data_IF_210036602103
#
_entry.id   IF_210036602103
#
_cell.length_a   1.000
_cell.length_b   1.000
_cell.length_c   1.000
_cell.angle_alpha   90.00
_cell.angle_beta   90.00
_cell.angle_gamma   90.00
#
_symmetry.space_group_name_H-M   'P 1'
#
loop_
_entity.id
_entity.type
_entity.pdbx_description
1 polymer ?
#
# COMPACT_ATOMS: atom_id res chain seq x y z
N UNK A 1 -11.42 -15.81 -18.03
CA UNK A 1 -10.46 -14.43 -17.91
C UNK A 1 -9.19 -15.20 -17.16
N UNK A 2 -8.22 -14.64 -17.96
CA UNK A 2 -6.10 -15.35 -17.74
C UNK A 2 -6.46 -14.42 -16.76
N UNK A 3 -5.45 -14.91 -16.28
CA UNK A 3 -4.24 -13.97 -15.47
C UNK A 3 -2.89 -12.80 -16.18
N UNK A 4 -3.15 -13.22 -17.21
CA UNK A 4 -2.06 -12.32 -18.78
C UNK A 4 -2.72 -11.09 -18.85
N UNK A 5 -4.42 -10.98 -18.31
CA UNK A 5 -4.77 -9.57 -18.02
C UNK A 5 -4.18 -8.74 -17.00
N UNK A 6 -3.91 -9.34 -16.02
CA UNK A 6 -3.04 -8.59 -14.68
C UNK A 6 -1.81 -8.28 -15.07
N UNK A 7 -1.22 -9.31 -15.86
CA UNK A 7 0.53 -8.99 -16.32
C UNK A 7 0.24 -7.89 -17.20
N UNK A 8 -0.67 -7.41 -18.00
CA UNK A 8 -0.63 -6.57 -19.39
C UNK A 8 -0.76 -5.28 -18.54
N UNK A 9 -1.76 -5.30 -17.39
CA UNK A 9 -2.21 -4.00 -16.63
C UNK A 9 -0.60 -3.69 -16.12
N UNK A 10 -0.16 -4.40 -14.89
CA UNK A 10 1.10 -4.18 -14.33
C UNK A 10 2.08 -3.52 -15.39
N UNK A 11 2.56 -4.24 -16.80
CA UNK A 11 3.30 -3.74 -17.61
C UNK A 11 3.04 -2.48 -17.67
N UNK A 12 1.94 -1.88 -17.84
CA UNK A 12 1.10 -0.47 -18.58
C UNK A 12 1.07 0.01 -17.67
N UNK A 13 1.15 0.25 -16.34
CA UNK A 13 1.55 0.81 -15.08
C UNK A 13 2.80 1.37 -14.89
N UNK A 14 3.47 0.28 -14.45
CA UNK A 14 4.69 0.34 -15.29
C UNK A 14 5.21 1.16 -15.66
N UNK A 15 5.12 0.86 -16.76
CA UNK A 15 5.86 1.68 -18.13
C UNK A 15 5.20 3.53 -17.75
N UNK A 16 4.35 3.69 -16.93
CA UNK A 16 3.74 4.78 -16.96
C UNK A 16 4.39 5.42 -15.72
N UNK A 17 4.73 4.88 -15.06
CA UNK A 17 5.70 5.30 -13.76
C UNK A 17 7.09 5.18 -14.06
N UNK A 18 7.31 4.81 -15.24
CA UNK A 18 9.16 4.75 -14.95
C UNK A 18 9.44 3.48 -14.26
N UNK A 19 8.67 2.46 -13.53
CA UNK A 19 9.06 1.88 -12.34
C UNK A 19 9.62 0.34 -13.73
N UNK A 20 10.54 -0.54 -13.31
CA UNK A 20 10.96 -1.57 -13.50
C UNK A 20 10.09 -2.85 -13.82
N UNK A 21 9.56 -2.77 -12.50
CA UNK A 21 8.21 -3.69 -12.16
C UNK A 21 7.18 -3.62 -11.29
N UNK A 22 6.24 -4.16 -11.63
CA UNK A 22 4.70 -3.99 -10.58
C UNK A 22 4.06 -5.26 -10.31
N UNK A 23 3.86 -5.13 -9.16
CA UNK A 23 2.45 -6.08 -8.55
C UNK A 23 1.17 -5.98 -8.33
N UNK A 24 0.33 -6.16 -9.09
CA UNK A 24 -1.09 -5.92 -8.97
C UNK A 24 -1.57 -6.34 -7.63
N UNK A 25 -2.31 -5.29 -6.71
CA UNK A 25 -3.05 -6.19 -5.75
C UNK A 25 -4.19 -5.64 -5.43
N UNK A 26 -5.41 -6.12 -4.77
CA UNK A 26 -6.90 -5.80 -4.60
C UNK A 26 -7.25 -4.49 -3.94
N UNK A 27 -6.32 -4.19 -3.19
CA UNK A 27 -5.92 -2.51 -2.54
C UNK A 27 -4.93 -2.34 -2.14
N UNK A 28 -4.55 -0.59 -1.89
CA UNK A 28 -3.35 0.02 -1.74
C UNK A 28 -2.89 -0.45 0.22
N UNK A 29 -3.77 -0.26 0.74
CA UNK A 29 -3.42 -0.86 2.14
C UNK A 29 -2.77 -2.42 2.43
N UNK A 30 -3.45 -2.88 1.29
CA UNK A 30 -2.63 -5.03 1.54
C UNK A 30 -1.90 -4.63 0.37
N UNK A 31 -1.17 -3.87 -0.73
CA UNK A 31 -0.10 -3.01 -1.02
C UNK A 31 1.31 -2.75 0.30
N UNK A 32 0.67 -1.85 0.66
CA UNK A 32 1.19 -1.38 2.21
C UNK A 32 2.04 -2.81 2.72
N UNK A 33 0.65 -3.57 3.16
CA UNK A 33 0.96 -4.47 4.52
C UNK A 33 2.13 -5.63 3.63
N UNK A 34 1.88 -6.06 2.24
CA UNK A 34 2.75 -6.84 1.84
C UNK A 34 4.34 -6.65 1.70
N UNK A 35 4.31 -5.41 1.54
CA UNK A 35 5.90 -5.03 1.73
C UNK A 35 6.68 -4.77 2.94
N UNK A 36 5.48 -4.08 3.98
CA UNK A 36 6.39 -4.36 5.44
C UNK A 36 6.17 -6.31 5.85
N UNK A 37 5.51 -6.54 5.67
CA UNK A 37 5.51 -8.49 5.76
C UNK A 37 6.75 -8.68 5.12
N UNK A 38 7.17 -8.47 3.95
CA UNK A 38 8.50 -9.01 3.37
C UNK A 38 9.62 -8.45 3.94
N UNK A 39 9.24 -7.03 4.09
CA UNK A 39 10.75 -6.26 5.38
C UNK A 39 10.75 -6.47 6.69
N UNK A 40 10.18 -7.76 7.37
CA UNK A 40 9.97 -8.01 8.41
C UNK A 40 10.05 -6.27 9.52
N UNK A 41 9.20 -5.51 9.33
CA UNK A 41 9.53 -4.90 9.28
C UNK A 41 8.70 -4.39 11.18
N UNK A 42 9.17 -3.56 12.74
CA UNK A 42 8.88 -4.36 13.35
C UNK A 42 8.13 -2.86 13.83
N UNK A 43 8.47 -1.62 13.54
CA UNK A 43 7.83 -0.03 13.63
C UNK A 43 7.12 0.32 12.77
N UNK A 44 6.27 0.91 12.29
CA UNK A 44 5.32 1.52 11.35
C UNK A 44 5.64 3.17 12.12
N UNK A 45 5.89 3.75 11.30
CA UNK A 45 6.08 5.00 11.56
C UNK A 45 5.37 5.79 10.28
N UNK A 46 4.26 6.93 10.43
CA UNK A 46 3.25 7.61 9.43
C UNK A 46 2.96 9.07 9.80
N UNK A 47 2.45 9.27 8.85
CA UNK A 47 1.79 11.01 9.13
C UNK A 47 0.63 10.55 9.43
N UNK A 48 0.19 11.63 10.83
CA UNK A 48 -0.87 11.87 11.63
C UNK A 48 -1.78 12.27 10.69
N UNK A 49 -1.46 13.02 9.69
CA UNK A 49 -2.80 12.73 8.70
C UNK A 49 -2.62 12.27 7.54
N UNK A 50 -2.93 11.01 7.27
CA UNK A 50 -2.86 9.57 6.09
C UNK A 50 -4.29 9.27 6.27
N UNK A 51 -4.65 8.09 5.44
CA UNK A 51 -5.92 7.39 4.96
C UNK A 51 -5.81 6.36 6.58
N UNK A 52 -7.01 6.18 7.18
CA UNK A 52 -6.84 5.52 8.34
C UNK A 52 -6.85 3.72 8.80
N UNK A 53 -6.57 3.09 6.94
CA UNK A 53 -5.97 2.16 7.31
C UNK A 53 -4.92 1.61 7.12
N UNK A 54 -3.93 2.71 7.14
CA UNK A 54 -2.57 2.47 6.63
C UNK A 54 -1.74 2.44 8.64
N UNK A 55 -2.24 3.56 9.61
CA UNK A 55 -1.75 3.08 10.82
C UNK A 55 -2.82 1.63 11.67
N UNK A 56 -3.78 1.33 11.06
CA UNK A 56 -4.16 -0.03 11.23
C UNK A 56 -3.44 -1.27 10.95
N UNK A 57 -2.45 -1.09 9.74
CA UNK A 57 -1.52 -2.09 9.76
C UNK A 57 -0.87 -2.66 11.01
N UNK A 58 -0.37 -1.38 11.67
CA UNK A 58 0.28 -1.77 13.04
C UNK A 58 -0.43 -2.80 13.88
N UNK A 59 -1.28 -2.29 14.37
CA UNK A 59 -2.20 -3.57 15.02
C UNK A 59 -2.32 -4.46 14.20
N UNK A 60 -2.75 -4.74 12.91
CA UNK A 60 -2.75 -5.79 12.69
C UNK A 60 -1.90 -6.85 12.15
N UNK A 61 -0.50 -6.32 12.16
CA UNK A 61 0.61 -6.91 12.11
C UNK A 61 1.16 -7.18 13.35
N UNK A 62 0.80 -6.59 14.50
CA UNK A 62 1.58 -6.94 15.80
C UNK A 62 2.55 -5.94 15.93
N UNK A 63 2.47 -4.87 15.25
CA UNK A 63 3.78 -4.13 15.55
C UNK A 63 3.93 -2.53 16.28
N UNK A 64 4.85 -1.98 16.27
CA UNK A 64 4.93 -0.71 16.82
C UNK A 64 4.41 0.97 16.20
N UNK A 65 3.12 1.18 16.68
CA UNK A 65 3.01 2.57 15.65
C UNK A 65 3.68 3.55 16.27
N UNK A 66 4.06 4.51 15.38
CA UNK A 66 4.86 6.17 15.56
C UNK A 66 4.07 6.84 14.93
N UNK A 67 3.98 7.92 15.52
CA UNK A 67 3.27 9.20 14.31
C UNK A 67 4.66 10.05 13.74
N UNK A 68 3.94 11.14 12.87
CA UNK A 68 4.62 12.14 13.28
C UNK A 68 4.20 13.17 12.10
N UNK A 69 4.74 14.10 12.10
CA UNK A 69 3.71 15.40 11.61
C UNK A 69 4.91 16.14 10.45
N UNK A 70 5.29 15.10 9.23
CA UNK A 70 5.00 15.40 7.83
C UNK A 70 3.82 15.59 7.19
N UNK A 71 3.96 16.74 6.58
CA UNK A 71 3.44 17.67 5.20
C UNK A 71 3.89 16.95 3.87
N UNK A 72 2.65 16.51 3.74
CA UNK A 72 3.14 15.70 2.02
C UNK A 72 1.43 15.79 0.94
N UNK A 73 2.30 16.11 0.14
CA UNK A 73 1.58 16.29 -1.24
C UNK A 73 0.82 15.33 -2.23
N UNK A 74 1.74 14.50 -2.38
CA UNK A 74 1.65 13.18 -3.74
C UNK A 74 1.81 12.32 -3.10
N UNK A 75 2.90 11.82 -1.69
CA UNK A 75 3.02 10.62 -1.22
C UNK A 75 3.78 10.80 -0.03
N UNK A 76 4.16 9.65 0.91
CA UNK A 76 5.21 9.69 2.10
C UNK A 76 5.87 9.04 1.94
N UNK A 77 6.79 8.78 2.71
CA UNK A 77 7.75 7.38 3.17
C UNK A 77 6.69 6.70 4.66
N UNK A 78 6.97 5.12 4.52
CA UNK A 78 6.59 4.89 6.35
C UNK A 78 8.19 5.16 6.77
N UNK A 79 8.40 5.89 7.15
CA UNK A 79 9.33 6.15 8.09
C UNK A 79 9.99 5.39 8.54
N UNK A 80 11.79 5.10 8.12
CA UNK A 80 12.61 4.17 8.36
C UNK A 80 12.41 2.83 7.60
N UNK A 81 11.79 2.81 6.33
CA UNK A 81 11.85 2.03 5.45
C UNK A 81 12.12 2.34 4.14
N UNK A 82 11.75 1.40 3.27
CA UNK A 82 12.02 2.03 1.69
C UNK A 82 10.36 1.88 1.42
N UNK A 83 9.32 1.63 1.90
CA UNK A 83 8.07 1.72 1.35
C UNK A 83 7.35 3.35 1.09
N UNK A 84 6.63 3.55 0.19
CA UNK A 84 6.09 4.69 -0.05
C UNK A 84 5.00 4.40 -0.21
N UNK A 85 3.60 5.32 0.75
CA UNK A 85 2.69 5.46 0.12
C UNK A 85 2.25 6.37 -0.68
N UNK A 86 2.53 6.20 -1.58
CA UNK A 86 1.68 7.18 -3.33
C UNK A 86 0.22 6.80 -3.66
N UNK A 87 -0.74 6.69 -2.70
CA UNK A 87 -1.95 6.37 -2.80
C UNK A 87 -2.64 7.34 -3.73
N UNK A 88 -2.36 8.90 -3.70
CA UNK A 88 -2.80 9.92 -4.30
C UNK A 88 -1.96 9.98 -5.62
N UNK A 89 -1.03 9.53 -5.34
CA UNK A 89 0.22 10.23 -6.83
C UNK A 89 -0.23 9.57 -8.46
N UNK A 90 -0.53 10.30 -8.85
CA UNK A 90 -0.33 10.04 -10.75
C UNK A 90 0.52 11.26 -11.28
N UNK A 91 1.44 10.45 -11.49
CA UNK A 91 2.27 11.54 -12.52
C UNK A 91 3.51 10.38 -12.97
N UNK A 92 3.45 11.03 -14.58
CA UNK A 92 4.41 10.02 -15.12
C UNK A 92 5.74 10.49 -15.06
N UNK A 93 6.09 8.77 -15.04
CA UNK A 93 8.22 8.86 -14.60
C UNK A 93 8.30 9.48 -13.29
N UNK A 94 7.32 8.67 -12.26
CA UNK A 94 7.89 9.16 -10.66
C UNK A 94 8.03 8.04 -10.00
N UNK A 95 8.23 6.80 -10.38
CA UNK A 95 8.50 6.17 -9.86
C UNK A 95 10.14 6.31 -8.89
N UNK A 96 10.68 6.33 -7.78
CA UNK A 96 11.55 6.41 -7.11
C UNK A 96 12.69 5.18 -7.04
N UNK A 97 13.69 5.02 -7.39
CA UNK A 97 14.73 3.78 -7.37
C UNK A 97 15.01 3.67 -5.99
N UNK A 98 15.29 2.12 -5.74
CA UNK A 98 14.93 1.35 -4.66
C UNK A 98 14.60 1.56 -3.46
N UNK A 99 12.84 1.30 -4.19
CA UNK A 99 11.55 1.70 -3.28
C UNK A 99 10.57 0.70 -3.32
N UNK A 100 9.77 0.34 -3.01
CA UNK A 100 8.47 0.08 -3.12
C UNK A 100 7.15 1.52 -2.85
N UNK A 101 6.39 1.87 -4.04
CA UNK A 101 5.89 2.39 -3.93
C UNK A 101 4.64 2.29 -4.27
N UNK A 102 3.40 2.19 -3.36
CA UNK A 102 2.27 1.58 -3.24
C UNK A 102 1.28 2.75 -3.99
N UNK A 103 0.49 2.17 -5.07
CA UNK A 103 -0.09 2.90 -5.57
C UNK A 103 -1.81 2.63 -5.73
N UNK A 104 -2.78 3.49 -5.35
CA UNK A 104 -3.87 3.23 -5.01
C UNK A 104 -5.28 3.38 -6.24
N UNK A 105 -5.98 2.37 -6.22
CA UNK A 105 -7.07 2.63 -8.10
C UNK A 105 -8.73 2.59 -7.27
N UNK A 106 -8.34 2.85 -5.60
CA UNK A 106 -10.03 3.14 -5.31
C UNK A 106 -10.67 3.96 -5.67
N UNK A 107 -12.02 4.08 -5.14
CA UNK A 107 -12.86 4.77 -6.26
C UNK A 107 -12.81 6.30 -6.51
N UNK A 108 -12.17 7.09 -5.49
CA UNK A 108 -11.65 8.09 -5.13
C UNK A 108 -10.54 8.52 -6.15
N UNK A 109 -9.42 7.83 -6.66
CA UNK A 109 -8.66 7.97 -6.83
C UNK A 109 -8.21 8.53 -8.54
N UNK A 110 -7.32 8.50 -9.03
CA UNK A 110 -7.87 9.10 -10.74
C UNK A 110 -7.61 8.54 -11.30
N UNK A 111 -6.93 7.20 -11.93
CA UNK A 111 -7.58 5.96 -12.27
C UNK A 111 -8.84 5.12 -10.75
N UNK A 112 -9.89 5.73 -11.34
CA UNK A 112 -10.42 4.71 -10.38
C UNK A 112 -11.65 3.52 -10.68
N UNK A 113 -10.48 2.62 -10.42
CA UNK A 113 -11.20 1.02 -10.29
C UNK A 113 -12.61 0.11 -9.61
N UNK A 114 -12.64 1.36 -8.13
CA UNK A 114 -13.34 0.35 -7.71
C UNK A 114 -12.80 0.57 -5.93
N UNK A 115 -11.92 -0.87 -6.46
CA UNK A 115 -11.27 -0.94 -5.36
C UNK A 115 -9.94 -1.92 -6.43
N UNK A 116 -8.19 -1.47 -6.01
CA UNK A 116 -7.30 -2.02 -6.37
C UNK A 116 -6.17 -1.22 -5.63
N UNK A 117 -4.90 -1.98 -5.86
CA UNK A 117 -3.54 -1.03 -5.62
C UNK A 117 -2.45 -1.71 -6.49
N UNK A 118 -1.58 -1.27 -6.77
CA UNK A 118 -0.10 -1.89 -7.03
C UNK A 118 0.77 -1.24 -6.50
N UNK A 119 2.42 -2.49 -6.71
CA UNK A 119 3.39 -2.05 -5.89
C UNK A 119 3.96 -1.77 -7.20
N UNK A 120 4.90 -0.82 -7.03
CA UNK A 120 6.11 -0.55 -7.83
C UNK A 120 7.21 -0.81 -7.49
N UNK A 121 8.40 -1.70 -8.29
CA UNK A 121 9.15 -1.45 -7.61
C UNK A 121 10.60 -1.98 -8.74
N UNK A 122 12.31 -1.86 -8.36
CA UNK A 122 13.24 -2.21 -8.92
C UNK A 122 13.62 -3.57 -8.82
N UNK A 123 13.23 -3.88 -7.43
CA UNK A 123 14.18 -5.33 -7.30
C UNK A 123 13.17 -6.25 -7.76
N UNK A 124 13.71 -6.87 -9.22
CA UNK A 124 12.80 -8.30 -9.47
C UNK A 124 12.88 -9.32 -8.02
N UNK A 125 13.45 -9.67 -7.42
CA UNK A 125 13.13 -11.25 -6.97
C UNK A 125 12.55 -10.61 -5.38
N UNK A 126 12.07 -9.31 -5.11
CA UNK A 126 11.23 -8.88 -4.45
C UNK A 126 9.58 -8.70 -4.99
N UNK A 127 9.56 -8.42 -6.47
CA UNK A 127 8.50 -8.76 -7.02
C UNK A 127 8.19 -9.47 -7.20
N UNK A 128 8.84 -11.05 -7.47
CA UNK A 128 8.21 -12.06 -7.80
C UNK A 128 7.92 -12.89 -6.35
N UNK A 129 8.28 -12.15 -5.22
CA UNK A 129 8.15 -12.62 -3.91
C UNK A 129 6.62 -12.03 -3.46
N UNK A 130 6.63 -10.88 -3.59
CA UNK A 130 5.37 -9.93 -3.46
C UNK A 130 4.13 -10.61 -4.13
N UNK A 131 4.68 -10.92 -5.60
CA UNK A 131 3.37 -11.65 -6.60
C UNK A 131 3.09 -13.04 -5.69
N UNK A 132 3.67 -14.02 -5.51
CA UNK A 132 3.43 -14.97 -4.88
C UNK A 132 2.58 -14.54 -3.20
N UNK A 133 3.21 -14.15 -2.25
CA UNK A 133 2.24 -13.41 -1.60
C UNK A 133 0.71 -12.62 -1.82
N UNK A 134 0.58 -12.14 -2.77
CA UNK A 134 -0.71 -11.52 -2.82
C UNK A 134 -0.92 -12.57 -3.42
N UNK A 135 -1.28 -14.00 -3.88
CA UNK A 135 -1.47 -15.05 -4.51
C UNK A 135 -1.46 -16.21 -3.95
N UNK A 136 -1.81 -16.43 -2.41
CA UNK A 136 -1.40 -17.55 -1.57
C UNK A 136 -0.23 -18.56 -1.68
N UNK A 137 0.61 -17.69 -2.19
CA UNK A 137 2.15 -17.91 -1.66
C UNK A 137 2.65 -19.19 -3.31
N UNK A 138 1.36 -18.74 -4.37
CA UNK A 138 2.00 -19.13 -5.78
C UNK A 138 1.84 -18.68 -6.51
N UNK A 139 2.40 -18.84 -7.52
CA UNK A 139 2.08 -17.92 -8.92
C UNK A 139 1.35 -17.99 -9.66
N UNK A 140 0.33 -16.90 -10.74
CA UNK A 140 -0.50 -16.90 -11.45
C UNK A 140 -0.45 -18.06 -12.46
N UNK A 141 -1.16 -18.58 -12.80
CA UNK A 141 -1.34 -19.40 -14.31
C UNK A 141 -0.79 -20.47 -14.39
N UNK A 142 -0.25 -20.73 -13.56
CA UNK A 142 0.60 -22.47 -12.91
C UNK A 142 -0.56 -22.92 -11.98
N UNK A 143 -0.86 -24.08 -12.20
CA UNK A 143 -2.04 -25.15 -11.50
C UNK A 143 -1.22 -25.44 -9.97
N UNK A 144 -1.12 -25.14 -8.93
CA UNK A 144 -0.95 -24.65 -7.97
C UNK A 144 -0.57 -26.22 -7.46
N UNK A 145 -1.07 -27.18 -7.98
CA UNK A 145 -0.44 -28.65 -7.99
C UNK A 145 0.95 -29.08 -8.55
N UNK A 146 0.93 -28.19 -9.18
CA UNK A 146 2.71 -28.44 -9.76
C UNK A 146 3.52 -27.19 -9.48
N UNK A 147 3.46 -26.69 -8.40
CA UNK A 147 4.11 -25.69 -7.39
C UNK A 147 4.56 -26.58 -6.58
N UNK A 148 5.89 -25.89 -6.04
CA UNK A 148 6.65 -25.86 -4.66
C UNK A 148 6.25 -24.68 -4.36
N UNK A 149 4.99 -24.77 -3.03
CA UNK A 149 4.61 -23.74 -2.18
C UNK A 149 5.62 -22.89 -1.32
N UNK A 150 6.60 -22.40 -0.91
CA UNK A 150 7.84 -21.89 -0.44
C UNK A 150 7.54 -20.13 0.25
N UNK A 151 6.67 -19.70 0.10
CA UNK A 151 6.16 -18.15 0.40
C UNK A 151 5.04 -18.65 1.03
N UNK A 152 4.78 -17.71 2.16
CA UNK A 152 3.30 -17.48 2.59
C UNK A 152 2.27 -16.58 2.00
N UNK A 153 0.96 -16.69 1.64
CA UNK A 153 0.62 -16.21 0.78
C UNK A 153 -1.08 -15.47 1.37
N UNK A 154 -1.58 -14.08 1.30
CA UNK A 154 -2.31 -13.80 1.62
C UNK A 154 -3.36 -13.61 1.22
N UNK A 155 -4.16 -13.73 -0.50
CA UNK A 155 -5.25 -13.94 -0.87
C UNK A 155 -5.23 -12.65 -1.51
N UNK A 156 -4.89 -11.58 -1.72
CA UNK A 156 -4.82 -9.94 -1.81
C UNK A 156 -4.67 -9.84 -3.68
N UNK A 157 -4.58 -10.72 -4.36
CA UNK A 157 -4.57 -10.35 -5.68
C UNK A 157 -5.52 -9.81 -6.04
N UNK A 158 -5.11 -9.00 -7.19
CA UNK A 158 -6.19 -8.03 -8.28
C UNK A 158 -6.99 -9.06 -8.84
N UNK A 159 -8.23 -9.11 -9.00
CA UNK A 159 -8.79 -9.79 -10.15
C UNK A 159 -8.61 -9.31 -11.49
N UNK A 160 -8.88 -10.13 -12.15
CA UNK A 160 -8.52 -10.04 -14.03
C UNK A 160 -9.80 -9.06 -14.42
N UNK A 161 -10.79 -9.17 -13.77
CA UNK A 161 -11.77 -8.05 -14.70
C UNK A 161 -11.29 -6.75 -13.86
N UNK A 162 -11.54 -5.91 -12.81
CA UNK A 162 -10.41 -5.22 -12.25
C UNK A 162 -9.39 -5.02 -13.40
N UNK A 163 -8.59 -5.74 -13.40
CA UNK A 163 -7.38 -5.32 -14.39
C UNK A 163 -7.60 -4.99 -15.64
N UNK A 164 -8.63 -5.68 -16.14
CA UNK A 164 -9.45 -5.42 -17.42
C UNK A 164 -9.93 -3.91 -17.55
N UNK A 165 -10.71 -3.61 -16.46
CA UNK A 165 -11.72 -2.24 -16.40
C UNK A 165 -10.39 -1.79 -16.50
N UNK A 166 -9.07 -1.34 -15.80
CA UNK A 166 -8.10 -0.54 -15.60
C UNK A 166 -7.06 -0.42 -16.80
N UNK A 167 -7.18 -1.39 -17.95
CA UNK A 167 -6.75 -1.36 -19.24
C UNK A 167 -7.48 -0.51 -20.18
N UNK A 168 -9.14 -0.59 -19.93
CA UNK A 168 -10.03 0.14 -20.84
C UNK A 168 -9.92 2.02 -20.58
N UNK A 169 -9.70 1.74 -19.07
CA UNK A 169 -9.59 3.63 -18.08
C UNK A 169 -8.54 4.11 -18.75
N UNK A 170 -7.86 3.36 -19.31
CA UNK A 170 -6.12 3.83 -18.78
C UNK A 170 -4.88 5.21 -19.77
N UNK A 171 -5.76 5.06 -20.85
CA UNK A 171 -5.42 5.85 -21.45
C UNK A 171 -6.27 7.26 -21.28
N UNK A 172 -7.81 7.19 -21.00
CA UNK A 172 -8.10 8.43 -20.66
C UNK A 172 -7.30 9.18 -19.27
N UNK A 173 -7.12 8.26 -18.69
CA UNK A 173 -6.32 8.58 -16.96
C UNK A 173 -5.05 9.40 -17.97
N UNK A 174 -4.37 8.49 -18.58
CA UNK A 174 -3.13 9.22 -18.90
C UNK A 174 -3.37 10.65 -19.23
N UNK A 175 -4.27 10.64 -19.86
CA UNK A 175 -4.31 12.23 -21.10
C UNK A 175 -5.77 13.11 -20.37
N UNK A 176 -5.54 12.75 -18.87
CA UNK A 176 -6.83 13.97 -17.92
C UNK A 176 -5.87 14.44 -16.67
N UNK A 177 -5.76 15.82 -16.84
CA UNK A 177 -5.15 16.40 -15.44
C UNK A 177 -5.64 14.87 -14.28
N UNK A 178 -4.32 15.12 -13.30
CA UNK A 178 -4.27 14.53 -12.09
C UNK A 178 -5.20 14.93 -11.36
N UNK A 179 -6.11 14.58 -10.52
CA UNK A 179 -6.89 14.51 -9.65
C UNK A 179 -6.19 15.55 -8.43
N UNK A 180 -6.02 16.41 -8.07
CA UNK A 180 -5.25 17.02 -6.60
C UNK A 180 -6.04 16.81 -5.33
N UNK A 181 -5.08 16.78 -4.62
CA UNK A 181 -5.59 16.67 -3.44
C UNK A 181 -4.74 17.63 -2.28
N UNK A 182 -5.38 18.03 -0.70
CA UNK A 182 -4.91 18.62 -0.03
C UNK A 182 -5.47 17.62 1.56
N UNK A 183 -3.76 18.23 1.67
CA UNK A 183 -3.55 17.45 3.31
C UNK A 183 -4.35 17.77 4.35
N UNK A 184 -5.01 18.75 3.99
CA UNK A 184 -6.31 19.31 5.01
C UNK A 184 -7.57 18.49 4.76
N UNK A 185 -7.72 17.81 3.78
CA UNK A 185 -9.01 16.81 3.52
C UNK A 185 -8.23 15.59 4.44
N UNK A 186 -7.41 15.62 5.46
CA UNK A 186 -7.43 14.38 6.10
C UNK A 186 -7.07 14.60 7.43
N UNK A 187 -7.88 14.78 8.40
CA UNK A 187 -7.80 14.51 9.79
C UNK A 187 -6.74 14.07 10.49
N UNK A 188 -6.57 14.73 11.62
CA UNK A 188 -5.34 14.62 12.50
C UNK A 188 -6.21 13.12 12.88
N UNK A 189 -5.31 11.74 12.31
CA UNK A 189 -5.62 10.57 13.21
C UNK A 189 -5.91 10.41 14.85
N UNK A 190 -3.97 10.98 15.38
CA UNK A 190 -4.43 10.86 16.56
C UNK A 190 -5.47 11.06 17.96
N UNK A 191 -6.13 12.09 17.29
CA UNK A 191 -7.60 12.66 17.84
C UNK A 191 -8.64 11.76 17.61
N UNK A 192 -8.61 10.68 17.05
CA UNK A 192 -9.53 9.28 16.70
C UNK A 192 -9.49 8.95 18.13
N UNK A 193 -10.66 8.08 18.69
CA UNK A 193 -10.39 6.91 19.77
C UNK A 193 -9.38 5.68 19.42
N UNK A 194 -10.01 5.38 18.38
CA UNK A 194 -9.29 3.99 17.95
C UNK A 194 -7.25 3.98 18.04
N UNK A 195 -7.07 5.21 17.79
CA UNK A 195 -5.77 5.48 17.88
C UNK A 195 -5.04 6.07 19.35
N UNK A 196 -5.61 6.65 20.30
CA UNK A 196 -5.43 6.78 21.76
C UNK A 196 -4.80 5.82 22.65
N UNK A 197 -4.02 5.67 23.22
CA UNK A 197 -2.66 5.10 24.13
C UNK A 197 -3.22 4.81 25.09
N UNK A 198 -3.17 4.45 25.89
CA UNK A 198 -3.55 4.11 27.60
C UNK A 198 -3.42 5.19 28.29
N UNK A 199 -1.82 5.92 27.60
CA UNK A 199 -1.33 7.59 28.10
C UNK A 199 -2.23 8.38 27.96
N UNK A 200 -2.42 8.61 26.80
CA UNK A 200 -3.18 9.24 26.18
C UNK A 200 -4.75 9.86 27.24
N UNK A 201 -5.30 8.54 27.18
CA UNK A 201 -6.49 8.13 28.18
C UNK A 201 -6.59 9.03 29.43
N UNK A 202 -5.28 8.21 30.22
CA UNK A 202 -4.74 8.81 31.66
C UNK A 202 -4.56 10.32 31.56
N UNK A 203 -3.97 10.70 30.42
CA UNK A 203 -3.59 12.66 31.11
C UNK A 203 -5.25 13.19 30.09
N UNK A 204 -5.76 13.00 29.66
CA UNK A 204 -7.04 13.65 29.18
C UNK A 204 -7.89 13.57 30.66
N UNK A 205 -7.81 12.40 31.33
CA UNK A 205 -8.84 12.04 32.25
C UNK A 205 -8.26 12.73 34.05
N UNK A 206 -6.98 13.28 34.15
CA UNK A 206 -5.82 13.26 34.82
C UNK A 206 -5.92 11.98 35.90
N UNK A 207 -5.12 11.06 35.31
CA UNK A 207 -5.05 9.76 36.18
C UNK A 207 -3.80 9.76 35.98
N UNK A 208 -3.06 9.29 37.43
CA UNK A 208 -1.52 8.94 37.51
C UNK A 208 -1.75 7.40 37.03
N UNK A 209 -0.43 6.71 36.07
CA UNK A 209 -0.35 5.90 35.80
C UNK A 209 0.99 5.81 36.77
N UNK A 210 0.39 4.05 37.79
CA UNK A 210 1.76 4.01 38.62
C UNK A 210 1.95 2.80 37.59
N UNK A 211 3.38 3.35 36.99
CA UNK A 211 4.29 1.99 36.59
C UNK A 211 4.77 1.21 37.86
N UNK A 212 4.19 0.27 37.81
CA UNK A 212 4.52 -0.91 39.15
C UNK A 212 5.98 -1.51 37.81
N UNK A 213 7.35 -0.86 38.28
CA UNK A 213 8.15 -1.72 37.96
C UNK A 213 8.39 -2.82 39.02
N UNK A 214 8.61 -4.20 38.15
CA UNK A 214 9.17 -5.40 38.41
C UNK A 214 10.46 -5.39 37.91
#
# INVERSE_FOLDING_TARGET
MSFEIVNKFENKIAEFFGAPYAVAVDCCTHGNELCLRQQEVLTLIVPKRTYLSVPMLANKLNIRLQWNDEQWEDYYWLEGTNIIDAAVLWKKDSYIPNTFMCVSFQFQKHLSLGRGGIILTDNKEAAIELKKMSYDGRLPNVPWRNQNIDTMGYHYYMAPEIALMGLNKLEKAINTPPKKWSIDEWPDLTEMEIFKTTEDYCIENNISIYTQTK
#
